data_IF_741737493380
#
_entry.id   IF_741737493380
#
_cell.length_a   1.000
_cell.length_b   1.000
_cell.length_c   1.000
_cell.angle_alpha   90.00
_cell.angle_beta   90.00
_cell.angle_gamma   90.00
#
_symmetry.space_group_name_H-M   'P 1'
#
loop_
_entity.id
_entity.type
_entity.pdbx_description
1 polymer ?
#
# COMPACT_ATOMS: atom_id res chain seq x y z
N UNK A 1 0.71 2.64 -30.69
CA UNK A 1 -0.87 2.69 -30.22
C UNK A 1 -0.84 3.85 -30.25
N UNK A 2 -1.65 4.77 -31.10
CA UNK A 2 -2.21 6.06 -30.50
C UNK A 2 -3.61 5.97 -30.10
N UNK A 3 -4.05 6.29 -28.95
CA UNK A 3 -5.17 6.04 -28.27
C UNK A 3 -5.70 7.71 -29.06
N UNK A 4 -7.60 7.51 -29.50
CA UNK A 4 -8.11 8.44 -30.34
C UNK A 4 -7.93 9.44 -29.25
N UNK A 5 -8.45 10.73 -29.57
CA UNK A 5 -8.71 12.34 -28.81
C UNK A 5 -9.83 12.64 -28.23
N UNK A 6 -10.58 11.39 -28.09
CA UNK A 6 -12.12 11.63 -27.52
C UNK A 6 -12.43 11.42 -25.91
N UNK A 7 -11.51 10.32 -25.35
CA UNK A 7 -11.89 10.14 -23.81
C UNK A 7 -11.00 10.97 -23.11
N UNK A 8 -10.95 12.73 -23.16
CA UNK A 8 -10.18 13.57 -22.64
C UNK A 8 -11.26 14.68 -22.00
N UNK A 9 -12.03 14.14 -21.55
CA UNK A 9 -12.52 14.43 -20.52
C UNK A 9 -12.86 14.57 -19.18
N UNK A 10 -12.43 15.08 -18.18
CA UNK A 10 -12.49 14.90 -17.22
C UNK A 10 -11.21 13.90 -16.28
N UNK A 11 -9.99 14.23 -16.49
CA UNK A 11 -9.32 13.70 -16.07
C UNK A 11 -8.21 14.41 -15.21
N UNK A 12 -7.93 15.59 -15.71
CA UNK A 12 -7.35 16.90 -15.10
C UNK A 12 -7.48 17.24 -13.46
N UNK A 13 -8.67 17.25 -12.92
CA UNK A 13 -8.98 17.05 -11.33
C UNK A 13 -8.37 15.77 -10.21
N UNK A 14 -8.28 14.50 -11.56
CA UNK A 14 -7.73 13.18 -10.60
C UNK A 14 -6.37 13.33 -10.22
N UNK A 15 -5.67 14.13 -10.69
CA UNK A 15 -3.92 13.99 -11.11
C UNK A 15 -3.37 15.68 -10.22
N UNK A 16 -4.17 16.56 -9.90
CA UNK A 16 -3.74 17.96 -9.75
C UNK A 16 -3.10 17.55 -8.18
N UNK A 17 -2.00 17.71 -7.64
CA UNK A 17 -1.68 17.63 -6.25
C UNK A 17 -1.92 18.94 -5.00
N UNK A 18 -3.39 19.11 -5.10
CA UNK A 18 -4.02 20.07 -4.78
C UNK A 18 -3.27 20.44 -3.14
N UNK A 19 -2.61 18.88 -2.52
CA UNK A 19 -2.28 19.12 -1.33
C UNK A 19 -1.12 18.82 -0.88
N UNK A 20 -0.16 18.43 -1.50
CA UNK A 20 1.56 18.14 -1.78
C UNK A 20 2.10 19.77 -0.25
N UNK A 21 1.41 19.39 0.30
CA UNK A 21 2.36 20.80 1.48
C UNK A 21 3.65 19.84 1.32
N UNK A 22 4.71 20.39 1.39
CA UNK A 22 6.49 20.01 1.51
C UNK A 22 6.62 20.13 3.12
N UNK A 23 6.42 18.76 3.65
CA UNK A 23 6.35 19.12 5.24
C UNK A 23 6.82 16.99 5.17
N UNK A 24 7.72 17.39 6.46
CA UNK A 24 8.16 16.48 7.18
C UNK A 24 7.89 14.99 7.50
N UNK A 25 6.98 14.47 6.47
CA UNK A 25 6.35 13.43 6.63
C UNK A 25 6.58 12.04 6.20
N UNK A 26 7.93 11.87 5.33
CA UNK A 26 8.27 10.94 4.83
C UNK A 26 8.79 9.90 5.49
N UNK A 27 8.65 9.47 6.78
CA UNK A 27 8.73 8.84 7.71
C UNK A 27 7.68 7.33 7.41
N UNK A 28 6.58 7.27 7.41
CA UNK A 28 5.21 6.86 7.18
C UNK A 28 5.19 5.50 6.89
N UNK A 29 6.31 4.90 5.92
CA UNK A 29 6.24 3.57 5.12
C UNK A 29 7.78 3.63 4.91
N UNK A 30 8.54 2.42 5.05
CA UNK A 30 9.61 1.63 4.65
C UNK A 30 10.60 2.23 3.48
N UNK A 31 9.59 2.22 2.72
CA UNK A 31 9.71 2.45 0.86
C UNK A 31 10.25 3.66 1.37
N UNK A 32 9.58 5.06 1.50
CA UNK A 32 9.71 6.16 1.99
C UNK A 32 11.14 6.27 2.18
N UNK A 33 11.79 5.67 3.11
CA UNK A 33 12.85 5.35 4.11
C UNK A 33 13.83 5.19 2.94
N UNK A 34 14.06 3.77 1.92
CA UNK A 34 14.87 3.69 0.73
C UNK A 34 14.51 4.95 -0.53
N UNK A 35 13.90 5.63 -0.41
CA UNK A 35 13.61 6.48 -1.28
C UNK A 35 14.08 7.72 -0.85
N UNK A 36 14.48 8.40 0.11
CA UNK A 36 14.96 9.38 0.93
C UNK A 36 16.30 9.08 0.70
N UNK A 37 16.91 7.91 1.62
CA UNK A 37 18.49 7.51 1.23
C UNK A 37 19.18 7.93 -0.38
N UNK A 38 18.43 7.23 -1.05
CA UNK A 38 18.47 7.18 -2.59
C UNK A 38 18.23 8.28 -3.23
N UNK A 39 17.95 9.19 -2.57
CA UNK A 39 17.30 10.38 -3.47
C UNK A 39 16.44 9.99 -4.41
N UNK A 40 15.95 9.42 -4.65
CA UNK A 40 14.97 9.02 -5.48
C UNK A 40 13.41 9.29 -4.93
N UNK A 41 12.51 9.79 -5.96
CA UNK A 41 11.17 10.12 -5.95
C UNK A 41 10.31 9.14 -6.53
N UNK A 42 9.31 9.01 -6.07
CA UNK A 42 8.05 8.17 -6.56
C UNK A 42 7.69 8.62 -8.43
N UNK A 43 7.80 7.24 -9.00
CA UNK A 43 7.50 7.11 -10.16
C UNK A 43 6.20 8.20 -10.35
N UNK A 44 4.89 8.15 -10.18
CA UNK A 44 3.86 8.64 -9.84
C UNK A 44 3.88 9.94 -9.72
N UNK A 45 4.58 10.59 -9.62
CA UNK A 45 5.08 12.09 -8.89
C UNK A 45 5.39 12.97 -10.93
N UNK A 46 5.52 12.43 -11.60
CA UNK A 46 5.31 12.73 -13.25
C UNK A 46 3.93 12.09 -13.88
N UNK A 47 3.14 12.95 -14.55
CA UNK A 47 1.66 12.83 -14.73
C UNK A 47 1.86 11.44 -15.68
N UNK A 48 2.77 11.79 -17.03
CA UNK A 48 2.81 10.63 -17.69
C UNK A 48 3.04 9.57 -17.18
N UNK A 49 4.02 9.15 -16.20
CA UNK A 49 4.60 7.88 -15.54
C UNK A 49 3.54 7.47 -14.67
N UNK A 50 2.66 8.71 -13.73
CA UNK A 50 1.45 7.72 -13.20
C UNK A 50 0.29 7.15 -13.92
N UNK A 51 0.00 7.94 -15.21
CA UNK A 51 -1.17 7.16 -16.34
C UNK A 51 -0.43 6.11 -16.43
N UNK A 52 0.97 6.01 -16.78
CA UNK A 52 1.58 4.30 -17.28
C UNK A 52 1.16 3.49 -16.63
N UNK A 53 1.72 3.89 -15.35
CA UNK A 53 1.62 2.57 -13.72
C UNK A 53 0.14 2.58 -13.94
N UNK A 54 -0.42 3.01 -13.89
CA UNK A 54 -1.98 2.37 -13.58
C UNK A 54 -2.46 1.79 -14.70
N UNK A 55 -1.91 2.27 -16.00
CA UNK A 55 -3.05 1.21 -17.12
C UNK A 55 -1.94 0.20 -16.80
N UNK A 56 -0.47 0.26 -16.62
CA UNK A 56 0.30 -1.16 -16.31
C UNK A 56 -0.11 -2.33 -15.13
N UNK A 57 -0.46 -1.92 -14.39
CA UNK A 57 -1.21 -2.74 -13.00
C UNK A 57 -1.89 -3.17 -13.63
N UNK A 58 -2.95 -3.07 -14.60
CA UNK A 58 -4.05 -3.32 -14.97
C UNK A 58 -3.42 -4.25 -15.87
N UNK A 59 -2.75 -4.35 -17.15
CA UNK A 59 -2.34 -5.45 -17.65
C UNK A 59 -1.70 -6.58 -16.84
N UNK A 60 -0.90 -6.25 -16.22
CA UNK A 60 -0.09 -7.26 -15.16
C UNK A 60 -1.25 -7.50 -14.80
N UNK A 61 -2.67 -7.43 -13.76
CA UNK A 61 -3.37 -8.13 -12.93
C UNK A 61 -4.15 -9.20 -13.66
N UNK A 62 -4.30 -8.75 -14.96
CA UNK A 62 -5.32 -9.68 -16.03
C UNK A 62 -3.84 -10.96 -16.52
N UNK A 63 -2.74 -10.56 -16.68
CA UNK A 63 -1.65 -11.49 -17.29
C UNK A 63 -1.42 -12.37 -16.34
N UNK A 64 -1.23 -11.73 -14.95
CA UNK A 64 -1.04 -12.60 -13.66
C UNK A 64 -1.95 -13.67 -13.20
N UNK A 65 -3.12 -12.91 -13.72
CA UNK A 65 -4.98 -13.98 -13.36
C UNK A 65 -4.57 -13.18 -11.85
N UNK A 66 -4.38 -12.22 -10.97
CA UNK A 66 -4.41 -11.44 -10.17
C UNK A 66 -5.39 -10.22 -9.89
N UNK A 67 -6.63 -10.25 -9.01
CA UNK A 67 -7.21 -9.11 -9.10
C UNK A 67 -6.32 -8.24 -8.22
N UNK A 68 -5.67 -6.67 -9.31
CA UNK A 68 -5.36 -5.68 -8.93
C UNK A 68 -6.35 -4.82 -9.36
N UNK A 69 -6.36 -3.95 -8.21
CA UNK A 69 -7.23 -2.74 -8.48
C UNK A 69 -6.37 -1.31 -7.73
N UNK A 70 -6.11 0.00 -8.91
CA UNK A 70 -5.47 0.73 -8.25
C UNK A 70 -6.40 1.39 -7.38
N UNK A 71 -5.37 1.92 -5.96
CA UNK A 71 -6.29 2.23 -5.02
C UNK A 71 -6.76 3.69 -5.89
N UNK A 72 -8.32 4.49 -5.03
CA UNK A 72 -8.42 5.30 -5.67
C UNK A 72 -7.97 6.94 -4.79
N UNK A 73 -7.56 6.34 -3.80
CA UNK A 73 -6.65 7.35 -3.11
C UNK A 73 -5.10 7.48 -2.68
N UNK A 74 -4.48 6.93 -3.99
CA UNK A 74 -3.15 6.41 -4.07
C UNK A 74 -2.21 6.86 -3.23
N UNK A 75 -1.91 8.61 -3.16
CA UNK A 75 -1.41 9.68 -2.63
C UNK A 75 -1.41 9.69 -1.17
N UNK A 76 -2.78 9.68 -0.74
CA UNK A 76 -3.04 9.82 0.46
C UNK A 76 -2.98 8.12 1.57
N UNK A 77 -3.11 7.48 0.56
CA UNK A 77 -2.56 5.83 1.50
C UNK A 77 -1.26 5.69 1.08
N UNK A 78 -0.52 6.41 0.09
CA UNK A 78 0.85 6.06 0.20
C UNK A 78 2.06 7.26 0.89
N UNK A 79 1.81 8.04 0.52
CA UNK A 79 2.26 9.35 1.31
C UNK A 79 2.05 10.07 2.36
N UNK A 80 0.51 9.95 3.33
CA UNK A 80 0.16 10.00 4.30
C UNK A 80 -0.44 9.12 5.20
N UNK A 81 -0.66 8.17 5.03
CA UNK A 81 -1.19 7.26 6.08
C UNK A 81 0.22 6.06 5.62
N UNK A 82 0.80 6.07 4.96
CA UNK A 82 1.79 5.29 4.72
C UNK A 82 1.31 3.57 5.17
N UNK A 83 2.61 2.82 5.32
CA UNK A 83 2.39 1.22 5.29
C UNK A 83 3.51 1.38 6.86
N UNK A 84 4.04 1.66 7.59
CA UNK A 84 5.28 1.65 8.70
C UNK A 84 4.21 0.44 9.94
N UNK A 85 3.26 0.72 10.31
CA UNK A 85 2.32 0.47 11.40
C UNK A 85 2.52 -1.35 10.45
N UNK A 86 1.97 -2.02 9.68
CA UNK A 86 1.02 -2.78 9.11
C UNK A 86 3.13 -3.09 8.61
N UNK A 87 3.70 -2.84 8.41
CA UNK A 87 5.49 -3.65 8.33
C UNK A 87 5.99 -4.21 9.13
N UNK A 88 5.62 -3.26 10.25
CA UNK A 88 5.90 -3.16 12.24
C UNK A 88 5.58 -4.97 12.13
N UNK A 89 3.94 -5.19 11.75
CA UNK A 89 3.36 -6.35 12.30
C UNK A 89 3.67 -7.11 11.68
N UNK A 90 4.25 -7.41 10.29
CA UNK A 90 4.95 -8.46 9.44
C UNK A 90 6.02 -8.44 10.07
N UNK A 91 7.08 -7.79 10.79
CA UNK A 91 8.09 -8.41 11.62
C UNK A 91 7.69 -9.42 12.45
N UNK A 92 7.02 -8.36 13.58
CA UNK A 92 6.68 -9.39 14.56
C UNK A 92 6.37 -10.72 14.25
N UNK A 93 5.00 -11.42 12.92
CA UNK A 93 4.37 -12.39 12.53
C UNK A 93 6.08 -12.90 12.00
N UNK A 94 7.25 -12.17 11.70
CA UNK A 94 8.54 -12.91 10.78
C UNK A 94 9.20 -13.46 12.33
N UNK A 95 9.48 -12.79 13.40
CA UNK A 95 10.01 -13.21 14.29
C UNK A 95 9.40 -14.18 14.95
N UNK A 96 8.30 -14.26 15.25
CA UNK A 96 7.33 -15.38 16.19
C UNK A 96 6.80 -15.98 15.29
N UNK A 97 6.51 -16.12 14.12
CA UNK A 97 5.79 -16.98 13.51
C UNK A 97 5.62 -17.48 12.09
N UNK A 98 7.15 -17.15 11.48
CA UNK A 98 7.46 -17.15 10.00
C UNK A 98 6.40 -17.65 9.12
N UNK A 99 5.94 -18.84 9.47
CA UNK A 99 4.83 -20.38 8.57
C UNK A 99 3.64 -19.25 8.09
N UNK A 100 2.98 -18.21 8.87
CA UNK A 100 2.25 -17.39 8.69
C UNK A 100 2.41 -16.07 7.98
N UNK A 101 3.64 -16.02 7.64
CA UNK A 101 4.32 -14.61 7.18
C UNK A 101 3.57 -14.03 5.66
N UNK A 102 3.53 -15.22 4.72
CA UNK A 102 3.20 -15.36 3.34
C UNK A 102 2.03 -15.13 3.06
N UNK A 103 1.08 -15.77 3.93
CA UNK A 103 -0.01 -15.59 4.17
C UNK A 103 -0.97 -14.13 5.03
N UNK A 104 -0.26 -13.89 6.02
CA UNK A 104 -0.71 -12.15 6.06
C UNK A 104 -0.46 -11.27 5.42
N UNK A 105 0.91 -11.64 4.51
CA UNK A 105 1.12 -10.32 3.43
C UNK A 105 0.88 -10.35 2.32
N UNK A 106 -0.04 -11.84 1.88
CA UNK A 106 -1.05 -11.98 1.53
C UNK A 106 -2.24 -11.28 1.08
N UNK A 107 -2.60 -11.19 2.16
CA UNK A 107 -4.21 -11.13 2.60
C UNK A 107 -3.59 -8.98 3.01
N UNK A 108 -3.16 -8.55 3.45
CA UNK A 108 -2.55 -7.37 3.38
C UNK A 108 -2.41 -6.59 1.74
N UNK A 109 -1.78 -7.39 0.76
CA UNK A 109 -1.68 -6.68 -0.23
C UNK A 109 -3.47 -6.85 -1.17
N UNK A 110 -3.78 -7.57 -0.66
CA UNK A 110 -5.56 -7.96 -0.95
C UNK A 110 -6.33 -6.50 -0.74
N UNK A 111 -6.27 -6.25 0.54
CA UNK A 111 -6.62 -5.28 1.16
C UNK A 111 -6.23 -3.61 0.49
N UNK A 112 -5.13 -3.63 0.15
CA UNK A 112 -4.60 -2.33 -1.21
C UNK A 112 -5.02 -2.00 -2.17
N UNK A 113 -4.47 -3.44 -2.88
CA UNK A 113 -4.84 -3.65 -4.23
C UNK A 113 -5.43 -4.65 -4.83
N UNK A 114 -6.56 -5.11 -4.13
CA UNK A 114 -7.49 -5.34 -4.63
C UNK A 114 -8.70 -4.74 -4.27
N UNK A 115 -8.93 -4.52 -3.06
CA UNK A 115 -10.49 -4.22 -1.98
C UNK A 115 -10.73 -2.58 -1.86
N UNK A 116 -9.06 -2.07 -2.21
CA UNK A 116 -9.14 -0.50 -1.68
C UNK A 116 -9.21 -0.10 -0.32
N UNK A 117 -9.25 -1.57 0.72
CA UNK A 117 -9.25 -1.18 2.08
C UNK A 117 -7.98 -0.62 3.12
N UNK A 118 -8.40 -0.24 4.33
CA UNK A 118 -7.17 0.76 4.99
C UNK A 118 -6.19 -0.72 5.36
N UNK A 119 -5.52 -0.22 5.51
CA UNK A 119 -3.98 -1.16 6.29
C UNK A 119 -2.99 -0.11 7.45
N UNK A 120 -3.38 1.03 7.99
CA UNK A 120 -3.13 1.22 9.26
C UNK A 120 -3.62 1.45 10.21
N UNK A 121 -4.87 1.45 10.47
CA UNK A 121 -5.89 1.23 11.72
C UNK A 121 -5.56 -0.45 12.02
N UNK A 122 -5.23 -0.53 13.75
CA UNK A 122 -5.30 -1.62 14.11
C UNK A 122 -6.02 -2.78 13.98
N UNK A 123 -7.18 -2.53 13.99
CA UNK A 123 -8.67 -3.16 13.46
C UNK A 123 -8.06 -3.77 12.11
N UNK A 124 -8.23 -2.77 11.12
CA UNK A 124 -7.58 -3.60 9.92
C UNK A 124 -7.14 -4.74 9.56
N UNK A 125 -5.51 -4.42 10.78
CA UNK A 125 -4.41 -5.26 10.52
C UNK A 125 -4.79 -6.39 11.43
N UNK A 126 -5.37 -6.42 12.44
CA UNK A 126 -5.92 -7.41 12.87
C UNK A 126 -7.26 -8.66 12.67
N UNK A 127 -8.09 -7.87 11.94
CA UNK A 127 -8.68 -8.44 10.69
C UNK A 127 -8.33 -9.34 9.83
N UNK A 128 -7.29 -8.81 9.02
CA UNK A 128 -5.99 -9.08 8.04
C UNK A 128 -5.57 -10.85 8.69
N UNK A 129 -5.31 -10.18 9.58
CA UNK A 129 -4.65 -11.56 9.80
C UNK A 129 -5.38 -12.61 10.78
N UNK A 130 -6.81 -12.43 10.99
CA UNK A 130 -7.46 -13.26 11.00
C UNK A 130 -8.13 -14.00 9.98
N UNK A 131 -8.51 -13.15 8.94
CA UNK A 131 -8.47 -13.80 7.55
C UNK A 131 -7.40 -14.63 7.01
N UNK A 132 -5.90 -14.68 7.43
CA UNK A 132 -5.14 -14.91 7.05
C UNK A 132 -4.81 -16.42 7.93
N UNK A 133 -5.59 -16.86 8.39
CA UNK A 133 -5.93 -17.85 9.45
C UNK A 133 -5.00 -17.94 11.29
N UNK A 134 -4.79 -16.45 11.63
CA UNK A 134 -4.50 -16.34 12.87
C UNK A 134 -5.25 -16.48 14.03
N UNK A 135 -5.63 -16.99 14.80
CA UNK A 135 -6.61 -17.15 16.20
C UNK A 135 -6.62 -15.59 16.20
N UNK A 136 -7.30 -14.83 17.37
CA UNK A 136 -7.22 -13.39 17.62
C UNK A 136 -6.40 -13.64 18.58
N UNK A 137 -6.37 -14.12 19.52
CA UNK A 137 -5.48 -14.42 20.34
C UNK A 137 -3.61 -14.29 19.58
N UNK A 138 -3.77 -14.52 18.98
CA UNK A 138 -2.21 -14.95 18.54
C UNK A 138 -2.00 -13.51 18.19
N UNK A 139 -2.89 -13.14 16.93
CA UNK A 139 -3.15 -11.60 16.43
C UNK A 139 -2.97 -10.73 17.10
N UNK A 140 -3.49 -10.47 18.43
CA UNK A 140 -3.39 -9.38 19.45
C UNK A 140 -1.90 -9.51 19.70
N UNK A 141 -1.20 -10.63 20.42
CA UNK A 141 -0.19 -10.92 21.19
C UNK A 141 1.12 -10.22 19.82
N UNK A 142 1.16 -10.50 18.65
CA UNK A 142 2.02 -10.14 17.71
C UNK A 142 2.02 -8.59 17.69
N UNK A 143 0.46 -7.94 17.44
CA UNK A 143 -0.15 -6.43 17.54
C UNK A 143 1.02 -5.53 18.69
N UNK A 144 0.14 -6.27 20.14
CA UNK A 144 1.68 -6.09 21.44
C UNK A 144 2.88 -5.88 21.00
N UNK A 145 3.48 -7.29 20.49
CA UNK A 145 5.18 -7.21 20.32
C UNK A 145 5.38 -6.12 19.35
N UNK A 146 4.76 -6.01 18.34
CA UNK A 146 4.83 -4.70 17.39
C UNK A 146 4.74 -2.93 17.39
N UNK A 147 4.41 -3.34 18.93
CA UNK A 147 4.31 -1.76 19.61
C UNK A 147 5.61 -1.30 20.39
N UNK A 148 6.04 -2.50 20.87
CA UNK A 148 7.20 -2.07 21.84
C UNK A 148 8.35 -2.34 21.18
N UNK A 149 8.42 -2.46 19.67
CA UNK A 149 9.56 -2.22 19.24
C UNK A 149 9.78 -1.17 18.72
N UNK A 150 8.64 -0.23 19.12
CA UNK A 150 8.79 1.83 18.82
C UNK A 150 9.27 2.22 19.53
#
# INVERSE_FOLDING_TARGET
FCVPPGDIESTDEIMSPKHLKGGRNSALSLSAGIMKDSRNQLPAMLPRKALYLKGDIKLLGLHLQVSLHFPRDFFSVTLEKGSLTAMHFLLSVKLEHPAMLEKVSGEQRMHIWSRDEDITEPQSILSTAEKAGMSTGQAQDFWKGSQHHR
#
